data_IF_528418844781
#
_entry.id   IF_528418844781
#
_cell.length_a   1.000
_cell.length_b   1.000
_cell.length_c   1.000
_cell.angle_alpha   90.00
_cell.angle_beta   90.00
_cell.angle_gamma   90.00
#
_symmetry.space_group_name_H-M   'P 1'
#
loop_
_entity.id
_entity.type
_entity.pdbx_description
1 polymer ?
#
# COMPACT_ATOMS: atom_id res chain seq x y z
N UNK A 1 61.12 7.73 9.89
CA UNK A 1 60.96 7.74 8.63
C UNK A 1 59.34 7.11 7.82
N UNK A 2 58.85 8.57 7.79
CA UNK A 2 57.28 8.60 6.95
C UNK A 2 57.61 7.40 5.96
N UNK A 3 56.51 7.01 5.63
CA UNK A 3 55.79 6.02 4.34
C UNK A 3 54.81 6.38 4.35
N UNK A 4 54.44 7.23 3.39
CA UNK A 4 53.26 7.36 2.19
C UNK A 4 51.85 5.93 2.04
N UNK A 5 50.85 6.80 2.27
CA UNK A 5 49.34 6.20 1.70
C UNK A 5 50.13 6.27 0.09
N UNK A 6 49.18 5.11 -0.16
CA UNK A 6 49.23 4.34 -1.49
C UNK A 6 47.38 3.90 -1.60
N UNK A 7 46.59 5.43 -2.10
CA UNK A 7 45.32 5.63 -2.44
C UNK A 7 45.02 4.59 -4.07
N UNK A 8 44.36 3.63 -3.96
CA UNK A 8 44.06 2.40 -4.99
C UNK A 8 43.04 3.46 -5.51
N UNK A 9 42.52 4.29 -6.24
CA UNK A 9 41.33 4.38 -7.57
C UNK A 9 41.11 3.28 -8.58
N UNK A 10 40.39 2.49 -8.15
CA UNK A 10 39.69 1.55 -9.19
C UNK A 10 38.52 2.42 -9.66
N UNK A 11 38.47 2.52 -11.05
CA UNK A 11 38.15 3.31 -11.97
C UNK A 11 36.55 2.10 -12.84
N UNK A 12 35.65 2.67 -12.45
CA UNK A 12 34.06 2.50 -13.46
C UNK A 12 34.46 1.18 -14.09
N UNK A 13 32.84 -0.04 -14.05
CA UNK A 13 32.43 -0.60 -15.44
C UNK A 13 31.04 0.21 -15.26
N UNK A 14 30.70 0.81 -16.04
CA UNK A 14 29.48 1.02 -16.46
C UNK A 14 29.16 0.00 -18.17
N UNK A 15 28.22 -0.66 -17.31
CA UNK A 15 27.45 -1.58 -17.93
C UNK A 15 25.93 -1.41 -18.31
N UNK A 16 26.11 -0.59 -19.34
CA UNK A 16 24.74 -0.36 -20.16
C UNK A 16 24.29 -1.43 -20.52
N UNK A 17 23.00 -1.87 -19.43
CA UNK A 17 21.99 -2.67 -19.98
C UNK A 17 20.84 -1.66 -20.42
N UNK A 18 20.99 -1.73 -21.99
CA UNK A 18 19.50 -1.02 -22.73
C UNK A 18 18.73 -2.49 -23.45
N UNK A 19 18.44 -3.23 -22.27
CA UNK A 19 17.67 -4.29 -22.98
C UNK A 19 15.98 -3.85 -23.00
N UNK A 20 15.71 -3.33 -24.01
CA UNK A 20 14.48 -3.61 -24.33
C UNK A 20 13.95 -4.85 -24.28
N UNK A 21 12.79 -5.20 -24.13
CA UNK A 21 12.13 -6.48 -24.21
C UNK A 21 10.51 -5.49 -24.43
N UNK A 22 10.21 -6.29 -25.41
CA UNK A 22 8.50 -6.08 -25.60
C UNK A 22 8.05 -7.33 -24.92
N UNK A 23 7.28 -7.04 -23.55
CA UNK A 23 6.28 -7.98 -23.02
C UNK A 23 4.96 -6.81 -22.55
N UNK A 24 4.29 -7.25 -23.07
CA UNK A 24 2.71 -7.14 -22.84
C UNK A 24 3.16 -7.24 -21.43
N UNK A 25 2.39 -6.51 -20.76
CA UNK A 25 2.63 -6.47 -19.64
C UNK A 25 1.48 -7.02 -18.62
N UNK A 26 1.11 -8.26 -18.02
CA UNK A 26 0.34 -8.72 -17.20
C UNK A 26 -0.59 -7.81 -16.78
N UNK A 27 -1.60 -7.52 -16.86
CA UNK A 27 -2.35 -6.37 -16.39
C UNK A 27 -2.76 -6.82 -14.90
N UNK A 28 -2.40 -6.12 -14.06
CA UNK A 28 -2.95 -6.25 -12.71
C UNK A 28 -4.57 -6.87 -12.84
N UNK A 29 -5.02 -7.76 -11.95
CA UNK A 29 -6.39 -7.76 -11.59
C UNK A 29 -6.66 -7.60 -10.35
N UNK A 30 -7.88 -7.50 -9.99
CA UNK A 30 -8.68 -7.11 -8.85
C UNK A 30 -8.09 -8.08 -7.27
N UNK A 31 -7.88 -9.42 -8.22
CA UNK A 31 -7.57 -10.68 -7.31
C UNK A 31 -6.15 -10.82 -7.15
N UNK A 32 -5.23 -9.95 -8.09
CA UNK A 32 -4.18 -9.74 -7.87
C UNK A 32 -3.90 -9.01 -6.47
N UNK A 33 -4.43 -7.93 -6.29
CA UNK A 33 -4.56 -6.75 -5.57
C UNK A 33 -5.05 -7.40 -3.97
N UNK A 34 -6.04 -8.33 -3.89
CA UNK A 34 -6.52 -8.92 -3.01
C UNK A 34 -5.14 -9.85 -2.18
N UNK A 35 -4.87 -10.33 -3.08
CA UNK A 35 -3.74 -11.46 -2.74
C UNK A 35 -2.16 -10.45 -2.22
N UNK A 36 -1.97 -9.01 -2.82
CA UNK A 36 -0.95 -8.59 -2.36
C UNK A 36 -1.35 -8.06 -1.46
N UNK A 37 -2.34 -7.63 -1.01
CA UNK A 37 -2.94 -6.58 0.63
C UNK A 37 -2.98 -8.35 1.43
N UNK A 38 -3.43 -8.85 1.52
CA UNK A 38 -3.17 -10.48 2.27
C UNK A 38 -2.38 -11.06 2.69
N UNK A 39 -1.35 -10.77 1.93
CA UNK A 39 -0.04 -11.25 2.35
C UNK A 39 0.81 -10.54 2.84
N UNK A 40 0.77 -9.08 3.09
CA UNK A 40 1.14 -7.95 3.54
C UNK A 40 0.82 -8.53 5.32
N UNK A 41 -0.04 -9.10 5.71
CA UNK A 41 -0.25 -9.51 7.32
C UNK A 41 -0.19 -11.07 7.25
N UNK A 42 -0.25 -11.40 8.77
CA UNK A 42 -0.72 -12.62 9.20
C UNK A 42 -1.95 -13.18 9.04
N UNK A 43 -2.12 -14.47 8.90
CA UNK A 43 -3.32 -15.06 9.04
C UNK A 43 -4.18 -14.81 10.35
N UNK A 44 -3.99 -13.79 11.48
CA UNK A 44 -4.49 -13.33 12.78
C UNK A 44 -5.24 -11.94 12.39
N UNK A 45 -4.75 -11.51 11.45
CA UNK A 45 -4.95 -9.84 10.89
C UNK A 45 -6.70 -9.50 11.27
N UNK A 46 -7.13 -8.56 11.56
CA UNK A 46 -8.67 -8.46 11.51
C UNK A 46 -8.84 -8.15 10.42
N UNK A 47 -9.96 -8.67 9.55
CA UNK A 47 -10.77 -8.27 8.47
C UNK A 47 -11.84 -6.78 8.83
N UNK A 48 -11.49 -5.83 8.43
CA UNK A 48 -12.52 -4.70 8.51
C UNK A 48 -13.36 -4.64 7.99
N UNK A 49 -13.25 -5.58 6.78
CA UNK A 49 -14.48 -5.52 5.83
C UNK A 49 -14.54 -4.63 4.89
N UNK A 50 -15.41 -5.03 3.87
CA UNK A 50 -15.76 -4.04 2.37
C UNK A 50 -16.60 -3.19 2.67
N UNK A 51 -15.76 -1.86 2.30
CA UNK A 51 -17.11 -0.77 1.77
C UNK A 51 -17.17 -1.00 0.39
N UNK A 52 -18.49 -0.57 0.07
CA UNK A 52 -18.72 -0.39 -1.22
C UNK A 52 -18.78 0.98 -1.62
N UNK A 53 -18.70 1.57 -2.64
CA UNK A 53 -18.75 3.22 -3.30
C UNK A 53 -20.33 3.53 -2.48
N UNK A 54 -20.12 4.78 -1.99
CA UNK A 54 -21.61 5.16 -0.83
C UNK A 54 -21.89 4.74 0.05
N UNK A 55 -21.15 3.63 0.16
CA UNK A 55 -21.74 2.81 1.51
C UNK A 55 -20.73 3.80 2.90
N UNK A 56 -21.38 3.35 4.08
CA UNK A 56 -21.29 4.01 5.23
C UNK A 56 -19.72 3.38 5.70
N UNK A 57 -18.47 3.88 5.93
CA UNK A 57 -17.22 3.96 6.48
C UNK A 57 -17.12 3.49 7.67
N UNK A 58 -17.99 4.28 8.60
CA UNK A 58 -18.00 4.00 10.15
C UNK A 58 -17.81 2.48 10.48
N UNK A 59 -18.12 1.75 10.52
CA UNK A 59 -18.13 1.06 10.82
C UNK A 59 -16.04 -0.22 10.65
N UNK A 60 -16.20 -0.20 9.18
CA UNK A 60 -14.61 0.09 9.07
C UNK A 60 -13.81 0.61 9.71
N UNK A 61 -14.19 2.10 9.54
CA UNK A 61 -13.46 2.77 10.21
C UNK A 61 -12.45 2.57 11.71
N UNK A 62 -13.83 2.23 12.35
CA UNK A 62 -13.63 1.73 13.68
C UNK A 62 -13.18 0.64 13.74
N UNK A 63 -13.34 -0.18 13.36
CA UNK A 63 -12.55 -1.47 13.35
C UNK A 63 -10.79 -0.88 13.37
N UNK A 64 -10.46 -0.28 11.87
CA UNK A 64 -9.32 0.01 11.99
C UNK A 64 -8.94 0.68 13.14
N UNK A 65 -9.17 1.92 13.07
CA UNK A 65 -9.26 2.40 14.62
C UNK A 65 -8.54 1.57 15.99
N UNK A 66 -9.91 0.71 16.44
CA UNK A 66 -9.34 -0.18 17.25
C UNK A 66 -8.13 -1.24 17.42
N UNK A 67 -8.02 -1.82 16.31
CA UNK A 67 -7.14 -2.93 15.70
C UNK A 67 -5.62 -1.68 15.46
N UNK A 68 -5.47 -0.59 14.82
CA UNK A 68 -4.53 -0.01 15.35
C UNK A 68 -4.07 0.10 16.55
N UNK A 69 -5.02 0.60 17.36
CA UNK A 69 -4.59 1.21 19.11
C UNK A 69 -4.58 -0.34 19.48
N UNK A 70 -4.68 -1.49 19.56
CA UNK A 70 -4.53 -2.45 20.02
C UNK A 70 -3.31 -2.80 19.02
N UNK A 71 -2.22 -2.40 18.59
CA UNK A 71 -1.11 -2.88 17.67
C UNK A 71 -1.80 -4.38 16.77
N UNK A 72 -2.73 -4.24 16.37
CA UNK A 72 -3.54 -5.40 16.04
C UNK A 72 -2.95 -5.27 14.25
N UNK A 73 -2.54 -5.83 13.22
CA UNK A 73 -2.27 -6.17 12.34
C UNK A 73 -4.25 -6.04 11.29
N UNK A 74 -4.42 -5.29 10.61
CA UNK A 74 -5.75 -5.11 9.71
C UNK A 74 -5.78 -4.88 8.57
N UNK A 75 -6.65 -5.21 7.64
CA UNK A 75 -6.85 -4.65 6.28
C UNK A 75 -8.36 -4.16 5.56
N UNK A 76 -8.49 -3.26 5.16
CA UNK A 76 -9.85 -2.77 4.98
C UNK A 76 -9.93 -2.40 3.35
N UNK A 77 -11.45 -2.97 2.44
CA UNK A 77 -10.93 -2.52 1.40
C UNK A 77 -12.02 -1.25 1.21
N UNK A 78 -12.17 -0.02 0.39
CA UNK A 78 -12.94 0.45 0.35
C UNK A 78 -12.73 0.92 -1.20
N UNK A 79 -14.01 0.79 -1.56
CA UNK A 79 -14.40 0.72 -3.58
C UNK A 79 -14.43 2.52 -3.76
N UNK A 80 -13.97 3.32 -4.55
CA UNK A 80 -13.90 4.32 -4.97
C UNK A 80 -14.50 4.27 -6.45
N UNK A 81 -14.95 5.29 -6.62
CA UNK A 81 -15.59 5.67 -8.13
C UNK A 81 -14.61 6.63 -8.84
N UNK A 82 -13.94 6.24 -10.23
CA UNK A 82 -13.58 7.33 -10.87
C UNK A 82 -14.40 7.60 -11.96
N UNK A 83 -14.40 8.35 -12.86
CA UNK A 83 -15.60 8.76 -14.34
C UNK A 83 -15.35 7.62 -15.08
N UNK A 84 -14.30 7.26 -15.27
CA UNK A 84 -13.84 5.85 -16.14
C UNK A 84 -13.93 4.90 -15.81
N UNK A 85 -13.12 4.90 -14.32
CA UNK A 85 -12.46 3.69 -13.56
C UNK A 85 -12.61 3.17 -12.14
N UNK A 86 -12.97 1.75 -11.96
CA UNK A 86 -12.98 1.29 -10.62
C UNK A 86 -11.86 1.71 -9.42
N UNK A 87 -11.85 2.39 -8.58
CA UNK A 87 -10.27 2.29 -8.22
C UNK A 87 -11.17 1.54 -6.91
N UNK A 88 -9.97 0.91 -6.30
CA UNK A 88 -10.17 0.43 -4.89
C UNK A 88 -9.03 0.87 -3.80
N UNK A 89 -9.32 1.11 -2.57
CA UNK A 89 -7.89 1.14 -1.96
C UNK A 89 -8.32 0.55 -0.71
N UNK A 90 -6.82 0.12 -0.12
CA UNK A 90 -7.07 -0.97 1.16
C UNK A 90 -5.63 -0.31 2.43
N UNK A 91 -6.47 0.31 3.01
CA UNK A 91 -5.33 0.42 4.36
C UNK A 91 -5.12 -0.44 5.25
N UNK A 92 -3.54 -1.17 4.86
CA UNK A 92 -3.31 -2.51 5.85
C UNK A 92 -2.00 -1.79 6.77
N UNK A 93 -2.77 -2.52 8.22
CA UNK A 93 -1.33 -2.07 8.94
C UNK A 93 -0.84 -4.12 9.02
N UNK A 94 0.92 -3.63 8.75
CA UNK A 94 1.17 -4.77 7.71
C UNK A 94 2.01 -5.78 9.16
N UNK A 95 2.98 -7.11 8.93
CA UNK A 95 3.38 -7.48 10.03
C UNK A 95 4.76 -6.82 10.15
N UNK A 96 5.07 -5.93 9.44
CA UNK A 96 6.32 -5.06 10.12
C UNK A 96 6.04 -3.97 10.25
N UNK A 97 5.15 -3.53 11.44
CA UNK A 97 3.94 -2.62 11.69
C UNK A 97 4.11 -1.19 10.80
N UNK A 98 4.04 -0.97 9.77
CA UNK A 98 4.02 -0.30 8.90
C UNK A 98 2.43 -0.11 8.82
N UNK A 99 1.75 1.13 8.45
CA UNK A 99 -0.15 1.36 7.81
C UNK A 99 0.94 2.17 6.50
N UNK A 100 0.30 0.88 5.46
CA UNK A 100 0.50 1.62 4.05
C UNK A 100 -1.13 1.40 3.38
N UNK A 101 -1.25 2.15 2.28
CA UNK A 101 -2.13 2.13 1.62
C UNK A 101 -2.13 1.84 0.15
N UNK A 102 -2.36 0.89 0.06
CA UNK A 102 -2.43 0.08 -1.25
C UNK A 102 -3.52 0.15 -2.29
N UNK A 103 -3.09 0.58 -3.48
CA UNK A 103 -4.43 0.84 -4.36
C UNK A 103 -4.52 0.25 -6.01
N UNK A 104 -5.50 -0.27 -6.08
CA UNK A 104 -6.04 -0.84 -7.72
C UNK A 104 -6.24 0.17 -8.23
N UNK A 105 -5.87 0.78 -9.56
CA UNK A 105 -6.37 1.61 -10.67
C UNK A 105 -6.50 0.87 -11.61
N UNK A 106 -8.10 1.05 -12.12
CA UNK A 106 -8.65 -0.43 -13.32
C UNK A 106 -8.95 0.70 -13.67
N UNK A 107 -8.71 0.47 -15.34
CA UNK A 107 -8.93 0.74 -16.87
C UNK A 107 -10.42 -0.15 -17.00
N UNK A 108 -10.57 -1.82 -16.77
CA UNK A 108 -11.42 -2.18 -16.47
C UNK A 108 -11.45 -3.18 -15.32
N UNK A 109 -12.28 -4.06 -15.13
CA UNK A 109 -11.66 -5.16 -14.30
C UNK A 109 -10.63 -6.14 -14.05
N UNK A 110 -10.34 -6.76 -15.61
CA UNK A 110 -9.47 -7.02 -15.60
C UNK A 110 -7.98 -6.86 -16.18
N UNK A 111 -7.80 -5.66 -16.01
CA UNK A 111 -6.69 -4.46 -16.20
C UNK A 111 -6.81 -3.39 -15.48
N UNK A 112 -6.01 -3.70 -14.51
CA UNK A 112 -5.25 -2.47 -14.00
C UNK A 112 -3.56 -2.35 -13.33
N UNK A 113 -3.22 -1.21 -12.26
CA UNK A 113 -2.71 -1.35 -12.09
C UNK A 113 -2.33 -0.94 -10.37
N UNK A 114 -1.30 -1.90 -9.63
CA UNK A 114 -1.29 -1.95 -8.08
C UNK A 114 -0.60 -0.94 -8.45
N UNK A 115 -0.67 -0.26 -7.21
CA UNK A 115 0.60 0.85 -6.18
C UNK A 115 0.28 0.62 -4.67
N UNK A 116 1.62 1.16 -4.14
CA UNK A 116 1.03 1.63 -2.41
C UNK A 116 1.85 2.85 -2.06
N UNK A 117 1.66 3.38 -0.96
CA UNK A 117 2.11 4.39 -0.10
C UNK A 117 2.13 3.80 1.00
N UNK A 118 3.16 3.96 1.72
CA UNK A 118 3.51 4.04 3.28
C UNK A 118 3.40 5.31 4.30
N UNK A 119 2.31 4.93 4.98
CA UNK A 119 1.96 6.07 6.10
C UNK A 119 2.94 6.10 7.01
N UNK A 120 4.14 6.92 7.10
CA UNK A 120 4.76 7.38 7.91
C UNK A 120 4.68 7.65 9.12
N UNK A 121 5.18 6.97 10.22
CA UNK A 121 4.55 8.13 11.92
C UNK A 121 3.44 7.69 12.20
N UNK A 122 2.74 6.89 11.64
CA UNK A 122 0.66 6.96 11.65
C UNK A 122 0.49 7.11 13.16
N UNK A 123 -0.57 8.24 12.99
CA UNK A 123 -1.27 8.60 14.26
C UNK A 123 -2.77 8.11 13.95
N UNK A 124 -3.35 7.62 14.92
CA UNK A 124 -5.38 7.63 14.85
C UNK A 124 -5.77 9.41 15.27
N UNK A 125 -6.38 9.99 14.29
CA UNK A 125 -7.04 11.21 14.62
C UNK A 125 -8.10 11.44 15.43
N UNK A 126 -8.75 10.16 15.96
CA UNK A 126 -10.17 10.32 16.67
C UNK A 126 -10.69 10.36 15.31
N UNK A 127 -10.89 10.60 14.50
CA UNK A 127 -12.08 10.41 13.33
C UNK A 127 -12.39 9.25 12.97
N UNK A 128 -13.78 8.30 12.99
CA UNK A 128 -14.27 7.38 12.59
C UNK A 128 -15.53 7.59 11.87
N UNK A 129 -16.17 8.94 11.60
CA UNK A 129 -17.20 9.20 10.96
C UNK A 129 -17.15 9.90 9.60
N UNK A 130 -15.74 10.72 9.48
CA UNK A 130 -15.14 10.65 8.37
C UNK A 130 -14.45 9.69 7.39
N UNK A 131 -14.07 10.17 5.77
CA UNK A 131 -13.73 9.20 4.98
C UNK A 131 -12.44 8.62 5.56
N UNK A 132 -12.13 7.22 4.79
CA UNK A 132 -10.82 6.14 5.72
C UNK A 132 -9.70 7.10 5.28
N UNK A 133 -9.65 7.76 4.90
CA UNK A 133 -8.17 9.27 4.85
C UNK A 133 -7.99 9.88 5.94
N UNK A 134 -9.14 10.22 6.91
CA UNK A 134 -8.91 10.92 8.06
C UNK A 134 -8.92 10.05 9.12
N UNK A 135 -9.30 8.62 8.88
CA UNK A 135 -8.58 7.91 9.93
C UNK A 135 -7.29 7.96 10.66
N UNK A 136 -6.44 8.11 9.77
CA UNK A 136 -4.89 8.21 10.45
C UNK A 136 -4.07 9.47 9.47
N UNK A 137 -3.17 9.89 10.47
CA UNK A 137 -2.45 11.47 10.14
C UNK A 137 -0.96 10.49 9.68
N UNK A 138 0.03 11.00 8.53
CA UNK A 138 0.98 10.44 8.09
C UNK A 138 1.97 11.57 8.17
N UNK A 139 2.82 11.29 8.01
CA UNK A 139 4.10 12.54 7.79
C UNK A 139 4.26 12.67 6.74
N UNK A 140 4.60 13.59 6.19
CA UNK A 140 5.02 14.19 4.85
C UNK A 140 6.96 14.33 4.56
#
# INVERSE_FOLDING_TARGET
>A
MFNKTISVVWISTFLISCGGDDGGGDEATYENFLKIVKSQTDNTAIDCGTVTYGGSQYESNLCMADAFTNDQQFYAFYELLSYDSTRYVSPVLTKSGDLKFYYYNSGTITSGSITDETCVNAEFTGSVDSSWQEVFECDI
#
